data_IF_995089916364
#
_entry.id   IF_995089916364
#
_cell.length_a   1.000
_cell.length_b   1.000
_cell.length_c   1.000
_cell.angle_alpha   90.00
_cell.angle_beta   90.00
_cell.angle_gamma   90.00
#
_symmetry.space_group_name_H-M   'P 1'
#
loop_
_entity.id
_entity.type
_entity.pdbx_description
1 polymer ?
#
# COMPACT_ATOMS: atom_id res chain seq x y z
N UNK A 1 -7.18 -12.20 2.99
CA UNK A 1 -6.78 -11.96 1.78
C UNK A 1 -7.17 -11.04 0.92
N UNK A 2 -7.07 -10.14 0.24
CA UNK A 2 -7.54 -9.42 -1.18
C UNK A 2 -6.79 -9.03 -2.17
N UNK A 3 -6.38 -9.60 -3.11
CA UNK A 3 -5.95 -8.59 -4.67
C UNK A 3 -6.33 -7.48 -4.64
N UNK A 4 -5.43 -6.48 -4.74
CA UNK A 4 -5.80 -5.34 -4.94
C UNK A 4 -4.74 -4.53 -6.06
N UNK A 5 -5.19 -3.90 -6.89
CA UNK A 5 -4.58 -2.85 -7.99
C UNK A 5 -4.50 -0.72 -7.68
N UNK A 6 -3.29 -0.86 -8.02
CA UNK A 6 -3.31 0.63 -7.63
C UNK A 6 -2.09 0.89 -9.00
N UNK A 7 -1.93 2.47 -8.82
CA UNK A 7 -0.33 3.04 -9.31
C UNK A 7 0.60 3.56 -8.66
N UNK A 8 1.41 3.05 -8.90
CA UNK A 8 2.84 3.34 -8.18
C UNK A 8 2.78 4.94 -8.24
N UNK A 9 3.05 5.74 -6.98
CA UNK A 9 2.83 7.36 -6.78
C UNK A 9 3.93 8.14 -7.56
N UNK A 10 5.38 6.74 -7.53
CA UNK A 10 6.54 7.56 -8.18
C UNK A 10 6.26 7.51 -9.77
N UNK A 11 6.28 6.64 -10.08
CA UNK A 11 6.97 6.26 -11.73
C UNK A 11 5.50 5.85 -12.79
N UNK A 12 4.03 6.20 -11.87
CA UNK A 12 3.01 5.78 -12.41
C UNK A 12 2.57 4.29 -12.76
N UNK A 13 3.43 3.59 -12.96
CA UNK A 13 2.96 2.35 -13.58
C UNK A 13 2.00 1.23 -12.36
N UNK A 14 1.39 0.56 -13.21
CA UNK A 14 0.38 -0.45 -12.80
C UNK A 14 0.96 -1.02 -11.59
N UNK A 15 0.59 -0.86 -10.34
CA UNK A 15 0.76 -2.47 -9.49
C UNK A 15 0.10 -2.72 -8.43
N UNK A 16 0.28 -4.06 -8.22
CA UNK A 16 -0.49 -5.24 -8.02
C UNK A 16 -0.01 -5.28 -6.53
N UNK A 17 -1.05 -5.96 -5.51
CA UNK A 17 -0.45 -6.62 -4.65
C UNK A 17 -1.59 -7.15 -3.36
N UNK A 18 -1.12 -8.09 -2.61
CA UNK A 18 -1.98 -8.77 -1.70
C UNK A 18 -2.11 -7.99 -0.54
N UNK A 19 -3.43 -7.79 -0.07
CA UNK A 19 -3.65 -7.15 1.80
C UNK A 19 -4.65 -7.99 2.65
N UNK A 20 -4.16 -8.10 3.64
CA UNK A 20 -5.19 -8.80 4.56
C UNK A 20 -5.51 -7.68 5.99
N UNK A 21 -6.53 -8.23 6.28
CA UNK A 21 -6.74 -7.29 7.76
C UNK A 21 -6.22 -7.04 8.72
N UNK A 22 -4.72 -8.16 8.28
CA UNK A 22 -3.46 -8.38 10.05
C UNK A 22 -2.65 -7.31 8.95
N UNK A 23 -2.46 -6.94 8.02
CA UNK A 23 -1.81 -6.08 7.83
C UNK A 23 -2.03 -4.68 8.26
N UNK A 24 -2.97 -4.39 8.19
CA UNK A 24 -3.46 -3.00 8.75
C UNK A 24 -3.95 -2.91 10.49
N UNK A 25 -3.29 -1.43 10.59
CA UNK A 25 -3.86 -1.10 12.25
C UNK A 25 -5.13 -0.46 11.96
N UNK A 26 -6.18 -1.88 12.79
CA UNK A 26 -7.94 -1.43 12.84
C UNK A 26 -8.22 0.04 14.07
N UNK A 27 -7.26 0.25 14.58
CA UNK A 27 -7.55 1.13 15.31
C UNK A 27 -7.26 3.24 14.67
N UNK A 28 -6.56 3.08 13.43
CA UNK A 28 -7.04 3.84 12.69
C UNK A 28 -7.54 3.95 11.38
N UNK A 29 -8.28 4.89 11.30
CA UNK A 29 -8.61 5.29 9.83
C UNK A 29 -8.78 6.56 9.43
N UNK A 30 -8.29 6.39 8.12
CA UNK A 30 -8.15 5.06 7.15
C UNK A 30 -6.99 4.75 7.32
N UNK A 31 -6.75 3.10 7.15
CA UNK A 31 -5.29 2.55 7.87
C UNK A 31 -4.53 2.92 7.25
N UNK A 32 -3.04 3.20 7.37
CA UNK A 32 -1.68 3.38 6.84
C UNK A 32 -1.12 1.97 6.57
N UNK A 33 -1.04 1.92 5.09
CA UNK A 33 -0.16 0.33 4.51
C UNK A 33 1.20 0.98 4.22
N UNK A 34 2.30 0.43 4.14
CA UNK A 34 3.77 1.00 3.68
C UNK A 34 3.79 0.10 1.92
N UNK A 35 3.69 -0.01 0.94
CA UNK A 35 3.67 -0.29 -0.17
C UNK A 35 5.03 0.26 -0.94
N UNK A 36 5.87 -0.62 -1.33
CA UNK A 36 6.78 -1.49 -2.06
C UNK A 36 6.97 -1.44 -3.20
N UNK A 37 6.87 -1.16 -4.15
CA UNK A 37 6.87 -1.49 -5.26
C UNK A 37 8.43 -2.36 -5.99
N UNK A 38 8.15 -3.41 -6.25
CA UNK A 38 8.93 -4.47 -6.03
C UNK A 38 9.49 -4.77 -7.53
N UNK A 39 10.07 -3.56 -8.20
CA UNK A 39 10.38 -3.92 -9.43
C UNK A 39 11.26 -2.85 -10.18
N UNK A 40 12.36 -3.37 -10.23
CA UNK A 40 13.94 -2.67 -11.10
C UNK A 40 14.25 -1.10 -11.25
N UNK A 41 12.73 -1.10 -11.86
CA UNK A 41 12.88 0.24 -12.64
C UNK A 41 11.90 1.16 -11.40
N UNK A 42 11.60 1.26 -10.24
CA UNK A 42 11.27 2.01 -9.45
C UNK A 42 11.94 1.60 -7.86
N UNK A 43 11.06 0.41 -7.15
CA UNK A 43 12.12 0.10 -5.89
C UNK A 43 11.20 1.14 -4.67
N UNK A 44 10.58 2.48 -5.47
CA UNK A 44 10.30 2.60 -4.24
C UNK A 44 9.02 2.40 -2.81
N UNK A 45 9.19 3.09 -1.89
CA UNK A 45 7.78 2.85 -0.76
C UNK A 45 6.80 3.93 -0.91
N UNK A 46 6.19 3.64 -0.80
CA UNK A 46 4.75 5.03 -0.76
C UNK A 46 3.73 4.50 0.90
N UNK A 47 3.01 5.71 1.34
CA UNK A 47 2.12 5.01 1.89
C UNK A 47 1.13 5.32 1.65
N UNK A 48 -0.23 3.90 1.50
CA UNK A 48 -1.48 3.81 0.94
C UNK A 48 -2.50 3.75 2.30
N UNK A 49 -3.16 4.49 2.32
CA UNK A 49 -4.40 4.89 2.93
C UNK A 49 -5.60 3.66 2.96
N UNK A 50 -5.69 2.64 3.20
CA UNK A 50 -6.77 1.68 3.15
C UNK A 50 -8.32 2.24 4.07
N UNK A 51 -9.52 1.71 3.52
CA UNK A 51 -10.53 1.52 4.04
C UNK A 51 -10.97 0.46 5.27
N UNK A 52 -11.93 -0.16 5.63
CA UNK A 52 -12.30 -1.30 6.26
C UNK A 52 -12.66 -2.61 5.65
N UNK A 53 -12.99 -2.50 4.26
CA UNK A 53 -12.75 -3.04 3.09
C UNK A 53 -11.40 -3.16 2.42
N UNK A 54 -10.32 -2.75 2.76
CA UNK A 54 -8.97 -2.83 2.25
C UNK A 54 -9.12 -2.04 0.86
N UNK A 55 -9.73 -1.29 0.68
CA UNK A 55 -9.27 -0.45 -0.55
C UNK A 55 -8.76 0.85 -0.30
N UNK A 56 -7.81 1.44 -1.27
CA UNK A 56 -7.15 2.18 -1.45
C UNK A 56 -8.08 3.53 -1.41
N UNK A 57 -8.01 4.31 -0.42
CA UNK A 57 -8.98 5.96 -0.09
C UNK A 57 -7.34 6.55 -0.90
N UNK A 58 -6.48 7.30 -0.43
CA UNK A 58 -5.48 7.88 -1.01
C UNK A 58 -3.99 7.24 -0.56
N UNK A 59 -2.79 8.05 -1.53
CA UNK A 59 -1.19 7.72 -1.11
C UNK A 59 -1.01 9.16 -1.22
N UNK A 60 0.59 8.62 -0.74
CA UNK A 60 1.25 9.75 0.11
C UNK A 60 2.70 9.08 -0.61
N UNK A 61 3.84 9.80 -1.08
CA UNK A 61 5.11 9.34 -1.48
C UNK A 61 5.95 8.74 -0.23
N UNK A 62 5.52 9.55 0.71
CA UNK A 62 6.19 9.14 2.14
C UNK A 62 6.00 8.23 2.82
N UNK A 63 7.04 7.78 3.63
CA UNK A 63 6.72 7.12 5.16
C UNK A 63 5.66 7.72 5.95
N UNK A 64 4.64 7.66 6.21
CA UNK A 64 3.93 7.93 7.07
C UNK A 64 3.51 7.41 8.46
N UNK A 65 3.60 7.53 9.47
CA UNK A 65 3.57 6.73 10.84
C UNK A 65 1.68 6.07 10.99
N UNK A 66 2.05 4.77 11.87
CA UNK A 66 1.26 4.08 11.59
C UNK A 66 0.51 2.94 11.37
N UNK A 67 1.39 2.67 9.79
CA UNK A 67 1.32 1.34 9.41
C UNK A 67 2.27 0.41 9.99
N UNK A 68 1.79 -0.70 10.21
CA UNK A 68 2.27 -1.97 11.13
C UNK A 68 2.59 -3.06 9.77
N UNK A 69 2.51 -3.07 8.82
CA UNK A 69 3.08 -3.86 7.44
C UNK A 69 3.55 -3.15 6.36
N UNK A 70 4.79 -3.96 5.90
CA UNK A 70 5.23 -3.69 4.29
C UNK A 70 4.89 -4.42 3.48
N UNK A 71 4.09 -4.43 2.35
CA UNK A 71 3.64 -5.00 1.13
C UNK A 71 4.73 -4.87 -0.12
N UNK A 72 5.22 -6.34 -0.58
CA UNK A 72 5.92 -6.33 -1.89
C UNK A 72 4.84 -6.04 -2.74
N UNK A 73 4.70 -5.10 -3.85
CA UNK A 73 3.90 -5.35 -5.01
C UNK A 73 4.25 -6.94 -5.96
N UNK A 74 3.33 -7.56 -5.94
CA UNK A 74 3.68 -8.94 -7.33
C UNK A 74 4.14 -8.34 -8.45
N UNK A 75 4.91 -9.12 -9.12
CA UNK A 75 5.22 -9.14 -10.39
C UNK A 75 3.85 -9.11 -11.69
#
# INVERSE_FOLDING_TARGET
MVKRYNYCPHCNSRIVFKIEKEDIDTSIYPAPVYIVHDDESCGNLSTFYVDSLLRVSYKELEKKPGAIATIKTLK
#
